data_IF_803187168144
#
_entry.id   IF_803187168144
#
_cell.length_a   1.000
_cell.length_b   1.000
_cell.length_c   1.000
_cell.angle_alpha   90.00
_cell.angle_beta   90.00
_cell.angle_gamma   90.00
#
_symmetry.space_group_name_H-M   'P 1'
#
loop_
_entity.id
_entity.type
_entity.pdbx_description
1 polymer ?
#
# COMPACT_ATOMS: atom_id res chain seq x y z
N UNK A 1 13.16 6.71 14.31
CA UNK A 1 11.71 6.09 13.33
C UNK A 1 12.14 5.50 12.58
N UNK A 2 11.48 4.08 12.65
CA UNK A 2 11.60 2.69 12.02
C UNK A 2 10.85 2.91 10.67
N UNK A 3 11.94 3.32 9.69
CA UNK A 3 11.39 3.27 8.42
C UNK A 3 11.05 1.96 7.90
N UNK A 4 11.56 1.01 8.69
CA UNK A 4 11.46 -0.51 8.34
C UNK A 4 9.80 -0.82 8.07
N UNK A 5 8.93 -0.55 6.56
CA UNK A 5 7.85 -1.50 6.37
C UNK A 5 8.64 -2.86 5.58
N UNK A 6 8.58 -3.83 5.30
CA UNK A 6 8.91 -4.91 4.33
C UNK A 6 8.17 -4.19 2.72
N UNK A 7 9.58 -3.63 1.81
CA UNK A 7 9.13 -3.14 1.10
C UNK A 7 8.18 -4.31 -0.28
N UNK A 8 7.19 -4.03 -0.40
CA UNK A 8 6.34 -4.92 -0.59
C UNK A 8 6.60 -4.44 -2.57
N UNK A 9 7.85 -5.09 -3.29
CA UNK A 9 7.77 -5.09 -4.60
C UNK A 9 6.67 -5.44 -5.45
N UNK A 10 6.61 -4.83 -6.71
CA UNK A 10 5.61 -5.10 -8.00
C UNK A 10 6.35 -4.86 -9.26
N UNK A 11 6.40 -6.51 -9.64
CA UNK A 11 6.99 -6.92 -11.09
C UNK A 11 5.61 -6.51 -11.89
N UNK A 12 6.11 -4.85 -12.30
CA UNK A 12 5.51 -4.27 -13.80
C UNK A 12 6.09 -5.36 -14.42
N UNK A 13 5.20 -6.86 -15.15
CA UNK A 13 5.42 -7.88 -16.41
C UNK A 13 5.53 -6.51 -17.33
N UNK A 14 6.45 -5.63 -17.93
CA UNK A 14 6.11 -5.25 -19.47
C UNK A 14 6.39 -6.33 -19.99
N UNK A 15 4.93 -7.16 -20.61
CA UNK A 15 5.22 -7.75 -21.61
C UNK A 15 5.50 -7.23 -23.22
N UNK A 16 6.24 -6.74 -23.31
CA UNK A 16 7.39 -6.84 -24.81
C UNK A 16 7.21 -7.90 -24.84
N UNK A 17 6.71 -8.36 -25.67
CA UNK A 17 6.44 -9.74 -26.40
C UNK A 17 6.75 -8.80 -28.32
N UNK A 18 7.68 -8.90 -28.56
CA UNK A 18 8.18 -8.40 -29.99
C UNK A 18 7.87 -9.68 -31.01
N UNK A 19 6.15 -10.29 -30.89
CA UNK A 19 5.38 -11.30 -32.11
C UNK A 19 5.87 -10.88 -33.31
N UNK A 20 6.78 -11.53 -33.70
CA UNK A 20 7.24 -12.06 -35.28
C UNK A 20 7.50 -13.86 -35.34
N UNK A 21 6.53 -14.03 -36.34
CA UNK A 21 6.74 -15.74 -36.40
C UNK A 21 5.44 -16.55 -36.42
N UNK A 22 4.61 -16.71 -37.28
CA UNK A 22 3.60 -17.50 -37.10
C UNK A 22 3.93 -19.19 -37.31
N UNK A 23 2.94 -19.65 -37.01
CA UNK A 23 2.42 -21.35 -37.07
C UNK A 23 1.47 -21.82 -35.95
N UNK A 24 0.40 -21.66 -36.58
CA UNK A 24 -0.98 -22.27 -35.67
C UNK A 24 -0.80 -23.20 -34.59
N UNK A 25 -0.97 -23.27 -33.18
CA UNK A 25 -1.74 -23.84 -32.30
C UNK A 25 -2.42 -23.04 -31.47
N UNK A 26 -3.48 -23.35 -30.54
CA UNK A 26 -4.38 -22.68 -30.04
C UNK A 26 -3.64 -22.34 -28.23
N UNK A 27 -2.33 -21.59 -28.29
CA UNK A 27 -1.68 -21.22 -27.43
C UNK A 27 -2.33 -20.25 -26.86
N UNK A 28 -3.42 -19.99 -26.03
CA UNK A 28 -3.59 -18.80 -25.25
C UNK A 28 -2.53 -18.16 -24.65
N UNK A 29 -1.99 -17.24 -25.08
CA UNK A 29 -0.79 -16.19 -24.68
C UNK A 29 -1.25 -16.05 -23.54
N UNK A 30 -0.76 -16.31 -21.96
CA UNK A 30 -1.36 -15.54 -20.93
C UNK A 30 -1.80 -14.00 -21.39
N UNK A 31 -2.83 -13.97 -20.64
CA UNK A 31 -3.40 -12.45 -20.63
C UNK A 31 -2.48 -11.78 -20.12
N UNK A 32 -2.22 -10.79 -20.21
CA UNK A 32 -1.05 -9.76 -20.16
C UNK A 32 -1.88 -8.24 -19.51
N UNK A 33 -1.89 -8.45 -17.97
CA UNK A 33 -2.56 -7.60 -17.51
C UNK A 33 -1.50 -6.32 -17.23
N UNK A 34 -2.31 -5.41 -17.86
CA UNK A 34 -1.34 -3.99 -17.90
C UNK A 34 -2.01 -3.02 -16.73
N UNK A 35 -0.92 -2.54 -15.90
CA UNK A 35 -1.12 -1.84 -14.73
C UNK A 35 -1.85 -0.66 -15.66
N UNK A 36 -2.40 0.77 -14.45
CA UNK A 36 -2.38 1.75 -15.16
C UNK A 36 -2.22 2.72 -13.99
N UNK A 37 -2.20 4.28 -14.09
CA UNK A 37 -2.29 5.03 -13.06
C UNK A 37 -3.68 5.09 -12.67
N UNK A 38 -4.49 4.75 -11.24
CA UNK A 38 -5.63 4.84 -10.74
C UNK A 38 -5.64 3.21 -10.22
N UNK A 39 -4.90 2.54 -10.25
CA UNK A 39 -5.23 1.00 -10.18
C UNK A 39 -5.24 1.04 -8.48
N UNK A 40 -5.35 0.17 -7.57
CA UNK A 40 -5.36 0.22 -6.42
C UNK A 40 -5.24 -0.92 -6.36
N UNK A 41 -5.00 -1.47 -4.89
CA UNK A 41 -4.48 -2.63 -3.91
C UNK A 41 -4.73 -2.41 -2.56
N UNK A 42 -5.38 -2.83 -1.80
CA UNK A 42 -5.93 -3.00 -0.72
C UNK A 42 -5.45 -4.05 0.38
N UNK A 43 -4.73 -4.15 1.34
CA UNK A 43 -3.98 -4.74 2.39
C UNK A 43 -4.50 -4.61 3.80
N UNK A 44 -3.90 -6.28 4.59
CA UNK A 44 -4.79 -5.57 5.41
C UNK A 44 -3.73 -6.47 6.17
N UNK A 45 -3.08 -5.52 7.54
CA UNK A 45 -1.78 -6.12 7.88
C UNK A 45 -1.81 -6.08 9.31
N UNK A 46 -1.60 -7.04 10.05
CA UNK A 46 -1.69 -7.79 11.52
C UNK A 46 0.02 -7.61 11.95
N UNK A 47 -0.08 -6.81 12.66
CA UNK A 47 1.41 -7.06 13.54
C UNK A 47 1.58 -7.24 14.86
N UNK A 48 2.39 -8.45 15.26
CA UNK A 48 1.98 -9.04 16.55
C UNK A 48 3.52 -8.88 17.29
N UNK A 49 3.92 -8.36 18.65
CA UNK A 49 4.88 -8.47 19.37
C UNK A 49 5.07 -9.82 19.32
N UNK A 50 6.24 -10.56 19.86
CA UNK A 50 6.92 -11.48 20.21
C UNK A 50 5.78 -11.45 22.10
N UNK A 51 5.26 -12.63 21.92
CA UNK A 51 4.52 -13.27 23.28
C UNK A 51 3.18 -11.94 23.28
N UNK A 52 2.83 -10.90 22.32
CA UNK A 52 1.70 -9.77 22.47
C UNK A 52 0.85 -10.52 21.51
N UNK A 53 -0.56 -9.94 21.61
CA UNK A 53 -1.45 -9.73 20.68
C UNK A 53 -1.24 -9.19 19.42
N UNK A 54 -1.76 -9.34 18.32
CA UNK A 54 -1.31 -8.86 17.27
C UNK A 54 -2.64 -7.25 16.87
N UNK A 55 -2.02 -6.21 16.23
CA UNK A 55 -3.08 -5.33 16.10
C UNK A 55 -3.31 -5.30 14.46
N UNK A 56 -4.26 -4.93 14.18
CA UNK A 56 -4.83 -5.22 12.67
C UNK A 56 -4.81 -3.29 12.29
N UNK A 57 -4.12 -3.85 10.74
CA UNK A 57 -4.55 -2.40 10.09
C UNK A 57 -4.26 -2.36 8.57
N UNK A 58 -5.18 -1.72 7.91
CA UNK A 58 -5.32 -1.18 6.31
C UNK A 58 -4.42 -0.37 6.15
N UNK A 59 -3.95 -0.63 4.83
CA UNK A 59 -3.50 0.42 3.59
C UNK A 59 -3.71 -0.02 2.38
N UNK A 60 -3.71 0.72 1.33
CA UNK A 60 -4.62 0.90 -0.09
C UNK A 60 -2.88 1.66 -0.73
N UNK A 61 -2.68 0.83 -1.65
CA UNK A 61 -1.45 1.22 -2.21
C UNK A 61 -2.23 1.56 -3.82
N UNK A 62 -1.97 3.24 -4.09
CA UNK A 62 -2.35 3.53 -5.68
C UNK A 62 -1.15 3.73 -6.49
N UNK A 63 -1.64 3.49 -7.74
CA UNK A 63 -0.65 3.96 -8.66
C UNK A 63 -0.81 5.05 -9.11
N UNK A 64 0.10 5.76 -8.22
CA UNK A 64 0.11 7.45 -9.01
C UNK A 64 0.62 8.01 -10.37
N UNK A 65 1.55 6.99 -10.87
CA UNK A 65 1.67 7.09 -12.28
C UNK A 65 2.96 5.87 -12.77
N UNK A 66 2.40 5.95 -14.01
CA UNK A 66 3.41 4.72 -14.57
C UNK A 66 3.91 5.40 -15.93
N UNK A 67 5.36 5.15 -16.42
CA UNK A 67 5.80 5.75 -17.10
C UNK A 67 6.37 4.13 -18.33
N UNK A 68 5.28 3.92 -19.28
CA UNK A 68 5.53 2.70 -20.04
C UNK A 68 6.39 2.43 -21.04
N UNK A 69 7.37 3.51 -21.32
CA UNK A 69 8.54 3.91 -21.44
C UNK A 69 9.52 3.03 -21.51
N UNK A 70 9.85 3.32 -20.13
CA UNK A 70 11.09 3.08 -19.06
C UNK A 70 10.63 2.57 -17.57
N UNK A 71 9.48 1.87 -17.78
CA UNK A 71 8.46 0.91 -16.20
C UNK A 71 9.22 1.60 -15.31
N UNK A 72 9.15 3.02 -15.53
CA UNK A 72 9.48 3.57 -13.98
C UNK A 72 8.29 4.15 -13.43
N UNK A 73 7.68 3.61 -12.17
CA UNK A 73 6.19 4.06 -11.03
C UNK A 73 6.48 4.45 -9.83
N UNK A 74 5.03 5.43 -9.78
CA UNK A 74 5.18 6.03 -8.51
C UNK A 74 3.79 5.31 -7.29
N UNK A 75 4.57 4.80 -6.32
CA UNK A 75 3.01 4.14 -5.63
C UNK A 75 2.75 4.98 -4.52
N UNK A 76 1.54 5.05 -4.20
CA UNK A 76 1.21 6.23 -3.25
C UNK A 76 0.32 4.78 -2.02
N UNK A 77 1.03 5.24 -0.42
CA UNK A 77 0.36 4.30 0.32
C UNK A 77 -0.22 5.05 1.57
N UNK A 78 -1.77 5.02 1.57
CA UNK A 78 -2.45 5.48 2.83
C UNK A 78 -3.08 4.31 3.70
N UNK A 79 -2.71 4.67 4.95
CA UNK A 79 -2.70 3.82 6.41
C UNK A 79 -3.98 4.20 6.68
N UNK A 80 -4.59 2.92 7.30
CA UNK A 80 -6.14 3.40 8.18
C UNK A 80 -5.52 3.32 9.75
N UNK A 81 -4.43 3.46 9.66
CA UNK A 81 -4.30 3.55 11.46
C UNK A 81 -3.73 5.33 12.18
N UNK A 82 -3.75 6.30 10.58
CA UNK A 82 -3.15 7.45 10.53
C UNK A 82 -1.64 7.71 10.64
N UNK A 83 -1.10 6.22 9.98
CA UNK A 83 0.28 6.50 10.10
C UNK A 83 0.40 7.49 8.59
N UNK A 84 1.16 8.00 8.71
CA UNK A 84 2.55 8.96 7.79
C UNK A 84 2.36 8.33 5.83
N UNK A 85 1.20 8.59 5.04
CA UNK A 85 1.41 7.89 3.75
C UNK A 85 2.55 8.14 3.48
N UNK A 86 2.95 7.22 2.32
CA UNK A 86 4.28 6.93 1.87
C UNK A 86 4.13 6.75 0.32
N UNK A 87 4.77 7.44 -0.46
CA UNK A 87 5.28 7.54 -1.72
C UNK A 87 6.77 6.55 -2.07
N UNK A 88 6.29 5.70 -3.07
CA UNK A 88 7.50 4.28 -3.25
C UNK A 88 7.81 5.17 -4.67
N UNK A 89 8.79 5.05 -5.66
CA UNK A 89 9.27 5.03 -6.46
C UNK A 89 10.47 4.15 -7.20
N UNK A 90 10.10 3.42 -8.11
CA UNK A 90 10.37 2.40 -8.99
C UNK A 90 10.81 2.76 -10.56
N UNK A 91 11.76 2.36 -10.81
CA UNK A 91 12.90 2.33 -11.98
C UNK A 91 11.89 1.30 -12.51
N UNK A 92 12.98 1.26 -13.94
CA UNK A 92 12.20 0.09 -15.10
C UNK A 92 12.23 -0.71 -14.61
N UNK A 93 12.93 -1.72 -13.66
CA UNK A 93 12.73 -3.07 -13.24
C UNK A 93 12.50 -3.44 -12.21
N UNK A 94 11.81 -2.67 -11.27
CA UNK A 94 10.58 -3.01 -10.28
C UNK A 94 11.69 -2.51 -9.29
N UNK A 95 12.61 -2.14 -9.18
CA UNK A 95 13.56 -1.80 -8.41
C UNK A 95 12.94 -0.42 -7.68
N UNK A 96 12.73 -0.14 -6.41
CA UNK A 96 13.10 0.86 -5.57
C UNK A 96 13.93 1.69 -5.83
N UNK A 97 13.74 3.29 -6.54
CA UNK A 97 14.93 3.92 -6.55
C UNK A 97 14.80 5.07 -5.36
N UNK A 98 13.60 5.27 -5.19
CA UNK A 98 13.50 6.66 -3.77
C UNK A 98 12.03 6.15 -3.08
N UNK A 99 12.15 6.52 -1.77
CA UNK A 99 11.04 6.63 -0.87
C UNK A 99 10.85 8.07 -0.30
N UNK A 100 9.47 8.21 -0.27
CA UNK A 100 8.84 9.58 0.73
C UNK A 100 8.55 9.02 1.90
N UNK A 101 8.37 9.66 3.49
CA UNK A 101 7.41 8.88 4.48
C UNK A 101 7.36 10.60 5.18
N UNK A 102 5.92 10.73 5.28
CA UNK A 102 6.29 12.20 5.53
C UNK A 102 7.05 13.06 5.17
N UNK A 103 7.90 13.76 6.18
CA UNK A 103 8.96 14.93 6.06
C UNK A 103 10.57 14.48 5.69
N UNK A 104 10.16 12.85 5.55
CA UNK A 104 11.89 11.87 5.09
C UNK A 104 11.86 11.80 3.79
N UNK A 105 12.71 12.14 3.49
CA UNK A 105 12.89 11.15 1.76
C UNK A 105 13.95 10.67 1.66
N UNK A 106 14.40 9.69 1.31
CA UNK A 106 15.56 7.70 0.81
C UNK A 106 15.30 8.04 -0.31
N UNK A 107 16.66 7.84 -0.43
CA UNK A 107 17.18 7.46 -2.17
C UNK A 107 18.40 6.01 -1.64
N UNK A 108 17.41 5.33 -3.06
CA UNK A 108 18.44 4.00 -3.03
C UNK A 108 19.07 3.94 -3.96
N UNK A 109 20.59 3.29 -3.67
CA UNK A 109 21.54 3.29 -4.44
C UNK A 109 22.42 1.66 -3.90
N UNK A 110 22.87 1.21 -5.62
CA UNK A 110 23.27 -0.02 -5.33
C UNK A 110 24.53 -0.20 -4.29
N UNK A 111 24.50 -1.02 -4.09
CA UNK A 111 26.16 -1.52 -3.67
C UNK A 111 27.02 -2.04 -4.75
N UNK A 112 28.20 -1.42 -4.69
CA UNK A 112 29.29 -2.16 -6.10
C UNK A 112 28.81 -3.64 -5.78
N UNK A 113 29.01 -4.09 -6.95
CA UNK A 113 28.81 -5.66 -7.61
C UNK A 113 27.56 -6.35 -7.09
N UNK A 114 26.63 -5.73 -6.62
CA UNK A 114 24.72 -6.01 -5.84
C UNK A 114 24.34 -5.76 -7.23
N UNK A 115 23.25 -6.78 -7.16
CA UNK A 115 21.79 -6.56 -7.67
C UNK A 115 20.91 -5.54 -6.88
N UNK A 116 20.24 -4.17 -7.26
CA UNK A 116 19.45 -3.92 -6.54
C UNK A 116 17.85 -4.69 -6.76
N UNK A 117 17.67 -5.88 -7.74
CA UNK A 117 16.59 -6.70 -7.45
C UNK A 117 16.45 -6.98 -6.26
N UNK A 118 15.62 -6.68 -5.68
CA UNK A 118 15.28 -7.44 -4.62
C UNK A 118 14.22 -8.88 -4.63
N UNK A 119 13.99 -9.45 -6.08
CA UNK A 119 13.08 -10.35 -6.34
C UNK A 119 14.04 -11.32 -7.69
N UNK A 120 13.80 -12.29 -8.15
CA UNK A 120 14.26 -12.99 -9.67
C UNK A 120 13.41 -12.49 -10.61
N UNK A 121 14.42 -12.46 -11.56
CA UNK A 121 13.79 -11.94 -13.05
C UNK A 121 12.87 -13.17 -13.81
N UNK A 122 11.94 -13.06 -14.24
CA UNK A 122 11.01 -14.13 -15.03
C UNK A 122 12.04 -14.52 -16.28
N UNK A 123 12.35 -16.11 -16.50
CA UNK A 123 11.40 -16.74 -16.02
C UNK A 123 11.61 -17.41 -14.77
N UNK A 124 10.77 -17.19 -14.01
CA UNK A 124 10.52 -18.27 -12.40
C UNK A 124 10.83 -19.51 -12.58
N UNK A 125 11.46 -20.01 -11.46
CA UNK A 125 11.66 -21.47 -11.68
C UNK A 125 11.83 -21.73 -10.17
N UNK A 126 11.49 -23.10 -9.38
CA UNK A 126 11.96 -23.42 -8.14
C UNK A 126 12.64 -23.48 -7.81
N UNK A 127 13.71 -23.24 -6.40
CA UNK A 127 14.96 -23.26 -6.66
C UNK A 127 16.13 -21.69 -7.04
N UNK A 128 15.23 -21.84 -7.67
CA UNK A 128 15.95 -20.02 -8.26
C UNK A 128 16.39 -19.29 -7.21
N UNK A 129 17.55 -19.30 -6.76
CA UNK A 129 18.12 -17.65 -5.84
C UNK A 129 18.63 -16.80 -6.20
N UNK A 130 18.29 -15.23 -5.33
CA UNK A 130 18.90 -14.38 -5.85
C UNK A 130 19.52 -13.48 -4.54
N UNK A 131 20.70 -12.58 -4.61
CA UNK A 131 21.05 -11.47 -3.45
C UNK A 131 21.20 -10.39 -4.20
N UNK A 132 21.10 -9.79 -3.10
CA UNK A 132 21.03 -8.23 -3.56
C UNK A 132 21.58 -7.32 -2.34
N UNK A 133 21.91 -5.95 -2.64
CA UNK A 133 22.48 -5.17 -1.71
C UNK A 133 22.29 -3.77 -2.22
N UNK A 134 21.85 -2.66 -0.89
CA UNK A 134 21.90 -1.82 -1.59
C UNK A 134 21.73 -0.86 -0.20
N UNK A 135 22.21 0.65 -0.28
CA UNK A 135 22.16 1.60 0.29
C UNK A 135 20.75 2.34 0.50
N UNK A 136 20.31 2.52 1.83
CA UNK A 136 19.45 3.79 1.64
C UNK A 136 19.67 4.84 1.95
N UNK A 137 19.71 6.27 1.77
CA UNK A 137 20.11 7.30 2.42
C UNK A 137 18.94 8.47 2.58
N UNK A 138 18.45 8.62 3.83
CA UNK A 138 17.24 9.31 4.21
C UNK A 138 17.54 10.29 4.96
N UNK A 139 17.10 11.41 4.36
CA UNK A 139 17.12 12.71 4.77
C UNK A 139 15.47 13.46 5.66
N UNK A 140 15.42 14.11 6.79
CA UNK A 140 14.99 14.49 7.29
C UNK A 140 15.03 15.56 8.30
N UNK A 141 14.98 16.95 7.48
CA UNK A 141 15.45 18.05 7.55
C UNK A 141 16.68 18.11 7.23
N UNK A 142 17.55 18.59 8.76
CA UNK A 142 18.89 18.76 8.18
C UNK A 142 19.65 17.01 8.43
N UNK A 143 18.94 16.49 9.39
CA UNK A 143 19.77 15.15 9.20
C UNK A 143 20.10 14.27 8.28
N UNK A 144 20.44 13.01 8.31
CA UNK A 144 21.06 12.07 7.19
C UNK A 144 20.92 10.78 7.92
N UNK A 145 20.84 10.03 7.80
CA UNK A 145 20.51 8.60 8.04
C UNK A 145 21.27 7.38 6.55
N UNK A 146 21.95 6.79 7.18
CA UNK A 146 22.44 5.23 5.75
C UNK A 146 21.98 4.10 6.51
N UNK A 147 21.36 3.40 5.37
CA UNK A 147 20.63 2.17 5.92
C UNK A 147 21.03 1.08 4.65
N UNK A 148 22.63 0.11 5.47
CA UNK A 148 22.80 -0.75 4.75
C UNK A 148 22.08 -1.72 4.60
N UNK A 149 21.85 -2.62 3.76
CA UNK A 149 20.74 -3.64 3.36
C UNK A 149 21.20 -4.44 2.48
N UNK A 150 21.68 -5.86 2.91
CA UNK A 150 21.94 -7.25 2.08
C UNK A 150 20.85 -7.96 2.05
N UNK A 151 20.40 -9.16 1.22
CA UNK A 151 19.77 -9.98 1.35
C UNK A 151 19.65 -10.82 0.06
N UNK A 152 19.18 -12.30 0.50
CA UNK A 152 18.94 -13.32 -0.61
C UNK A 152 17.61 -13.89 -0.65
N UNK A 153 17.51 -14.19 -1.77
CA UNK A 153 15.32 -14.77 -1.49
C UNK A 153 16.16 -16.22 -2.74
N UNK A 154 14.72 -17.24 -2.18
CA UNK A 154 14.61 -18.39 -3.08
C UNK A 154 13.39 -19.04 -3.23
N UNK A 155 12.61 -19.01 -4.62
CA UNK A 155 11.70 -19.59 -5.11
C UNK A 155 11.33 -20.81 -4.43
N UNK A 156 10.48 -20.97 -3.56
CA UNK A 156 9.86 -22.44 -2.76
C UNK A 156 8.91 -22.88 -4.23
N UNK A 157 7.93 -22.87 -4.74
CA UNK A 157 7.03 -22.85 -5.70
C UNK A 157 6.35 -21.99 -6.29
N UNK A 158 5.80 -22.72 -7.46
CA UNK A 158 4.73 -22.17 -8.27
C UNK A 158 3.16 -22.26 -7.73
N UNK A 159 2.49 -22.12 -7.57
CA UNK A 159 1.39 -22.49 -7.08
C UNK A 159 -0.11 -21.88 -7.55
N UNK A 160 -1.56 -22.61 -7.60
CA UNK A 160 -2.44 -21.56 -7.23
C UNK A 160 -3.27 -21.13 -6.05
N UNK A 161 -3.51 -20.06 -5.61
CA UNK A 161 -3.75 -19.67 -4.60
C UNK A 161 -5.00 -19.00 -4.54
N UNK A 162 -6.07 -19.15 -3.68
CA UNK A 162 -7.35 -18.68 -3.51
C UNK A 162 -7.00 -18.01 -2.40
N UNK A 163 -8.27 -16.59 -2.20
CA UNK A 163 -8.27 -15.91 -0.53
C UNK A 163 -9.48 -14.87 -0.69
N UNK A 164 -9.51 -13.98 -0.21
CA UNK A 164 -10.44 -12.97 -0.39
C UNK A 164 -10.76 -12.24 -1.24
N UNK A 165 -9.18 -11.93 -2.17
CA UNK A 165 -9.35 -11.11 -3.51
C UNK A 165 -9.39 -11.54 -4.55
N UNK A 166 -9.61 -13.29 -4.56
CA UNK A 166 -9.58 -14.26 -5.58
C UNK A 166 -8.94 -15.10 -5.59
N UNK A 167 -8.44 -15.50 -7.36
CA UNK A 167 -7.64 -16.81 -7.24
C UNK A 167 -6.34 -16.11 -7.81
N UNK A 168 -5.56 -16.84 -8.05
CA UNK A 168 -4.12 -16.02 -8.84
C UNK A 168 -2.78 -17.38 -8.71
N UNK A 169 -2.69 -17.27 -10.10
CA UNK A 169 -1.31 -17.86 -10.16
C UNK A 169 -0.15 -17.38 -9.29
N UNK A 170 0.80 -17.89 -8.61
CA UNK A 170 1.63 -17.16 -7.57
C UNK A 170 2.89 -17.98 -7.34
N UNK A 171 4.04 -16.93 -7.15
CA UNK A 171 5.09 -17.80 -6.61
C UNK A 171 5.17 -17.95 -5.25
N UNK A 172 5.39 -18.32 -4.59
CA UNK A 172 6.05 -18.65 -3.39
C UNK A 172 7.28 -18.27 -3.30
N UNK A 173 7.99 -17.78 -2.15
CA UNK A 173 9.48 -17.92 -2.14
C UNK A 173 9.43 -16.85 -0.45
N UNK A 174 11.01 -17.18 0.03
CA UNK A 174 11.36 -16.74 1.06
C UNK A 174 12.19 -15.88 0.89
N UNK A 175 12.76 -14.74 1.69
CA UNK A 175 13.43 -14.05 1.76
C UNK A 175 14.44 -13.93 3.51
N UNK A 176 15.54 -13.07 3.38
CA UNK A 176 16.43 -13.23 4.47
C UNK A 176 16.90 -12.06 3.87
N UNK A 177 17.02 -10.97 5.21
CA UNK A 177 17.42 -9.73 4.72
C UNK A 177 18.44 -9.32 6.13
N UNK A 178 18.87 -8.39 5.97
CA UNK A 178 19.93 -7.67 7.11
C UNK A 178 20.36 -6.42 6.79
N UNK A 179 19.40 -5.69 7.59
CA UNK A 179 19.91 -3.77 7.68
C UNK A 179 20.53 -3.57 8.71
N UNK A 180 21.48 -2.78 8.27
CA UNK A 180 22.11 -1.77 9.40
C UNK A 180 21.93 -0.64 9.36
N UNK A 181 21.33 0.57 10.53
CA UNK A 181 21.61 1.73 10.69
C UNK A 181 22.33 2.45 11.53
N UNK A 182 23.57 2.68 10.77
CA UNK A 182 24.70 3.63 10.94
C UNK A 182 24.64 4.69 12.13
N UNK A 183 23.55 5.36 12.10
CA UNK A 183 23.14 5.93 12.73
C UNK A 183 23.01 6.10 14.29
N UNK A 184 21.96 4.82 14.47
CA UNK A 184 21.56 4.31 15.66
C UNK A 184 22.61 2.71 16.43
N UNK A 185 23.38 2.51 15.18
CA UNK A 185 24.17 1.18 15.94
C UNK A 185 23.02 -0.11 15.87
N UNK A 186 22.09 -0.01 15.15
CA UNK A 186 21.40 -0.98 15.76
C UNK A 186 21.61 -2.07 13.86
N UNK A 187 20.67 -3.48 14.32
CA UNK A 187 20.83 -4.50 13.30
C UNK A 187 19.15 -4.89 13.29
N UNK A 188 18.78 -5.12 11.95
CA UNK A 188 17.34 -5.32 12.11
C UNK A 188 17.46 -6.55 10.74
N UNK A 189 16.90 -7.98 11.15
CA UNK A 189 17.25 -9.10 10.36
C UNK A 189 15.95 -9.28 10.15
N UNK A 190 15.58 -9.74 9.09
CA UNK A 190 14.26 -10.31 8.57
C UNK A 190 14.17 -11.19 7.48
N UNK A 191 13.30 -12.35 8.12
CA UNK A 191 13.02 -13.40 7.21
C UNK A 191 11.61 -13.46 7.08
N UNK A 192 11.32 -13.60 5.52
CA UNK A 192 9.67 -13.28 5.25
C UNK A 192 9.85 -14.76 3.99
N UNK A 193 8.09 -14.92 3.90
CA UNK A 193 7.24 -16.13 3.11
C UNK A 193 6.42 -15.51 2.80
N UNK A 194 6.99 -15.06 1.30
CA UNK A 194 5.81 -14.09 0.40
C UNK A 194 5.39 -15.01 -0.25
N UNK A 195 4.20 -15.02 -0.90
CA UNK A 195 3.30 -15.06 -2.11
C UNK A 195 2.97 -14.10 -3.44
N UNK A 196 3.65 -13.81 -3.98
CA UNK A 196 3.25 -13.06 -5.20
C UNK A 196 2.50 -13.52 -6.60
N UNK A 197 1.71 -12.61 -6.93
CA UNK A 197 1.16 -13.06 -8.27
C UNK A 197 1.81 -13.07 -9.27
N UNK A 198 2.02 -13.89 -10.28
CA UNK A 198 3.24 -13.91 -11.30
C UNK A 198 2.58 -13.21 -12.29
N UNK A 199 0.97 -12.67 -12.47
CA UNK A 199 0.45 -12.12 -13.96
C UNK A 199 0.65 -10.79 -13.21
N UNK A 200 0.21 -10.19 -12.41
CA UNK A 200 0.26 -8.82 -12.02
C UNK A 200 1.35 -8.24 -11.07
N UNK A 201 1.96 -9.08 -10.71
CA UNK A 201 3.49 -8.92 -10.27
C UNK A 201 3.21 -8.45 -8.59
N UNK A 202 2.26 -8.15 -8.16
CA UNK A 202 1.56 -8.10 -6.69
C UNK A 202 1.76 -8.92 -5.65
N UNK A 203 2.19 -8.34 -4.41
CA UNK A 203 2.27 -9.26 -3.51
C UNK A 203 0.80 -9.61 -2.65
N UNK A 204 0.45 -10.91 -3.12
CA UNK A 204 -0.72 -11.44 -2.36
C UNK A 204 -1.25 -11.95 -0.63
N UNK A 205 0.45 -12.23 -0.12
CA UNK A 205 0.53 -12.55 1.32
C UNK A 205 2.16 -12.24 1.55
N UNK A 206 2.31 -11.80 2.66
CA UNK A 206 3.62 -12.22 3.25
C UNK A 206 3.55 -11.92 4.65
N UNK A 207 3.93 -13.16 5.28
CA UNK A 207 4.60 -13.17 6.86
C UNK A 207 6.34 -13.30 6.92
N UNK A 208 6.50 -11.83 7.57
CA UNK A 208 7.42 -11.34 7.93
C UNK A 208 8.18 -11.56 9.47
N UNK A 209 8.85 -12.11 9.91
CA UNK A 209 9.08 -12.26 11.35
C UNK A 209 10.46 -10.71 11.45
N UNK A 210 10.71 -9.76 11.76
CA UNK A 210 11.55 -8.63 12.31
C UNK A 210 12.01 -8.92 13.37
N UNK A 211 13.26 -8.83 13.82
CA UNK A 211 13.85 -8.76 15.44
C UNK A 211 15.38 -7.94 14.86
N UNK A 212 15.25 -7.15 15.91
CA UNK A 212 15.93 -5.99 16.00
C UNK A 212 16.99 -6.22 16.99
N UNK A 213 18.18 -5.70 17.03
CA UNK A 213 19.35 -5.50 18.00
C UNK A 213 19.88 -4.80 17.78
N UNK A 214 20.50 -4.07 19.49
CA UNK A 214 21.76 -3.39 19.30
C UNK A 214 23.04 -3.53 19.08
N UNK A 215 23.44 -4.90 19.48
CA UNK A 215 24.50 -5.86 19.47
C UNK A 215 24.41 -7.04 18.17
N UNK A 216 25.79 -7.43 17.59
CA UNK A 216 25.70 -8.43 16.86
C UNK A 216 25.55 -9.27 17.85
N UNK A 217 24.31 -10.21 17.51
CA UNK A 217 24.13 -11.70 18.45
C UNK A 217 23.40 -11.33 20.11
N UNK A 218 23.07 -9.98 20.29
CA UNK A 218 22.50 -9.28 21.54
C UNK A 218 20.52 -9.79 21.25
N UNK A 219 20.09 -10.01 22.77
CA UNK A 219 18.72 -9.76 22.55
C UNK A 219 18.04 -8.57 21.84
N UNK A 220 17.02 -9.91 21.34
CA UNK A 220 16.11 -9.17 19.68
C UNK A 220 15.00 -9.02 20.66
N UNK A 221 14.39 -7.28 19.99
CA UNK A 221 12.80 -7.26 20.15
C UNK A 221 12.32 -7.93 18.93
N UNK A 222 11.26 -8.96 18.68
CA UNK A 222 11.05 -10.09 17.45
C UNK A 222 9.30 -9.15 17.05
N UNK A 223 8.83 -9.14 16.22
CA UNK A 223 7.84 -9.09 15.94
C UNK A 223 7.47 -9.72 14.48
N UNK A 224 6.01 -10.27 14.56
CA UNK A 224 5.73 -11.22 12.83
C UNK A 224 4.92 -9.54 12.40
N UNK A 225 5.18 -9.85 11.69
CA UNK A 225 4.22 -9.01 10.27
C UNK A 225 3.47 -9.70 9.18
N UNK A 226 2.38 -9.74 9.13
CA UNK A 226 1.38 -10.90 8.41
C UNK A 226 0.64 -9.52 7.73
N UNK A 227 0.54 -9.65 6.24
CA UNK A 227 0.01 -8.46 5.22
C UNK A 227 -1.00 -9.77 4.23
N UNK A 228 -1.71 -9.25 4.04
CA UNK A 228 -2.66 -9.73 2.90
C UNK A 228 -3.81 -8.88 1.89
N UNK A 229 -3.74 -9.49 0.75
CA UNK A 229 -4.30 -9.11 -0.21
C UNK A 229 -5.74 -9.19 0.27
N UNK A 230 -7.03 -8.16 0.22
CA UNK A 230 -7.81 -8.20 0.67
C UNK A 230 -9.00 -7.29 -0.48
N UNK A 231 -8.35 -6.84 -1.45
CA UNK A 231 -9.12 -6.30 -2.76
C UNK A 231 -8.15 -5.30 -3.37
N UNK A 232 -8.73 -5.42 -4.76
CA UNK A 232 -7.83 -4.70 -5.35
C UNK A 232 -9.05 -4.42 -6.90
N UNK A 233 -8.66 -3.14 -7.57
CA UNK A 233 -9.24 -2.43 -8.94
C UNK A 233 -8.41 -2.10 -9.43
N UNK A 234 -7.87 -3.21 -10.65
CA UNK A 234 -6.89 -2.77 -11.77
C UNK A 234 -7.95 -2.89 -13.16
N UNK A 235 -7.94 -1.53 -13.97
CA UNK A 235 -9.02 -1.41 -14.86
C UNK A 235 -9.67 -2.41 -16.03
N UNK A 236 -8.56 -3.14 -16.63
CA UNK A 236 -8.33 -4.07 -17.52
C UNK A 236 -8.43 -5.75 -17.09
N UNK A 237 -8.72 -5.51 -15.63
CA UNK A 237 -8.54 -7.20 -14.62
C UNK A 237 -10.03 -7.67 -14.57
N UNK A 238 -10.59 -8.74 -15.43
CA UNK A 238 -12.11 -9.01 -15.38
C UNK A 238 -12.41 -9.30 -13.50
N UNK A 239 -11.69 -9.72 -13.12
CA UNK A 239 -11.82 -9.93 -11.34
C UNK A 239 -11.64 -8.68 -11.04
N UNK A 240 -12.17 -7.82 -10.43
CA UNK A 240 -11.97 -6.83 -9.28
C UNK A 240 -12.90 -7.25 -8.09
N UNK A 241 -12.22 -6.92 -7.04
CA UNK A 241 -12.59 -7.12 -5.66
C UNK A 241 -12.32 -5.71 -5.22
N UNK A 242 -13.47 -4.87 -5.07
CA UNK A 242 -13.45 -3.71 -4.16
C UNK A 242 -13.86 -3.97 -2.95
N UNK A 243 -13.34 -3.53 -2.03
CA UNK A 243 -13.34 -3.69 -0.52
C UNK A 243 -13.55 -2.59 -0.41
N UNK A 244 -14.58 -2.10 1.33
CA UNK A 244 -14.24 -0.29 2.02
C UNK A 244 -13.23 -0.21 2.69
N UNK A 245 -12.69 -1.31 3.41
CA UNK A 245 -11.66 -1.39 3.98
C UNK A 245 -10.48 -0.11 3.04
N UNK A 246 -10.44 -0.11 2.12
CA UNK A 246 -9.79 1.06 0.83
C UNK A 246 -9.47 2.37 1.38
N UNK A 247 -11.02 2.81 2.08
CA UNK A 247 -11.21 3.81 2.64
C UNK A 247 -11.07 4.41 4.49
N UNK A 248 -10.53 3.15 4.92
CA UNK A 248 -10.51 3.23 6.09
C UNK A 248 -9.49 4.46 6.62
N UNK A 249 -9.69 4.87 7.60
CA UNK A 249 -8.85 5.66 8.45
C UNK A 249 -9.39 7.08 8.43
N UNK A 250 -8.95 7.87 8.58
CA UNK A 250 -9.18 9.26 9.63
C UNK A 250 -8.96 10.44 8.18
N UNK A 251 -9.79 11.23 8.39
CA UNK A 251 -10.33 12.19 7.09
C UNK A 251 -10.61 13.86 7.86
N UNK A 252 -9.73 14.36 6.67
CA UNK A 252 -10.25 15.86 6.84
C UNK A 252 -11.78 15.97 5.96
N UNK A 253 -13.29 16.43 6.70
CA UNK A 253 -13.82 17.02 6.01
C UNK A 253 -14.26 18.24 5.82
N UNK A 254 -14.28 19.12 4.64
CA UNK A 254 -14.19 20.52 4.35
C UNK A 254 -15.89 20.68 4.05
N UNK A 255 -16.66 21.30 4.24
CA UNK A 255 -17.67 21.56 3.92
C UNK A 255 -18.39 23.59 3.87
N UNK A 256 -19.21 23.41 2.85
CA UNK A 256 -19.54 24.76 2.45
C UNK A 256 -20.60 25.01 1.69
N UNK A 257 -21.33 26.37 1.61
CA UNK A 257 -22.43 26.23 1.20
C UNK A 257 -23.88 27.50 1.40
N UNK A 258 -24.42 27.16 2.15
CA UNK A 258 -25.75 28.17 3.24
C UNK A 258 -25.36 28.14 4.12
N UNK A 259 -24.29 27.12 5.16
CA UNK A 259 -23.72 26.98 6.65
C UNK A 259 -21.67 26.26 6.24
N UNK A 260 -20.83 26.87 6.38
CA UNK A 260 -19.40 26.45 6.82
C UNK A 260 -19.40 26.02 8.04
N UNK A 261 -18.14 24.91 7.62
CA UNK A 261 -17.42 24.22 8.59
C UNK A 261 -16.57 23.13 8.21
N UNK A 262 -16.04 22.05 8.88
CA UNK A 262 -14.76 20.71 9.37
C UNK A 262 -15.25 19.97 9.93
N UNK A 263 -14.97 18.69 9.45
CA UNK A 263 -14.95 17.77 10.41
C UNK A 263 -13.28 17.18 10.15
N UNK A 264 -12.75 18.15 11.24
CA UNK A 264 -11.05 17.60 11.55
C UNK A 264 -10.78 16.22 11.47
N UNK A 265 -11.50 15.77 11.73
CA UNK A 265 -11.51 13.82 12.41
C UNK A 265 -12.25 12.89 11.84
N UNK A 266 -12.62 13.24 10.81
CA UNK A 266 -14.07 11.74 10.38
C UNK A 266 -13.67 10.23 10.07
N UNK A 267 -13.65 9.60 11.08
CA UNK A 267 -13.19 8.33 10.96
C UNK A 267 -13.97 7.18 10.03
N UNK A 268 -13.65 6.60 9.20
CA UNK A 268 -14.30 5.66 8.32
C UNK A 268 -13.54 4.47 8.50
N UNK A 269 -13.95 3.26 8.98
CA UNK A 269 -13.62 1.89 9.54
C UNK A 269 -13.53 0.71 8.23
N UNK A 270 -13.27 -0.17 8.69
CA UNK A 270 -12.64 -1.59 7.70
C UNK A 270 -14.25 -1.81 6.76
N UNK A 271 -15.61 -2.10 8.20
CA UNK A 271 -16.87 -1.88 7.52
C UNK A 271 -17.54 -1.02 6.99
N UNK A 272 -16.86 0.32 6.90
CA UNK A 272 -17.53 1.27 6.28
C UNK A 272 -18.33 2.17 7.09
N UNK A 273 -18.47 2.42 8.30
CA UNK A 273 -18.85 2.66 9.31
C UNK A 273 -18.45 4.22 9.47
N UNK A 274 -19.11 5.09 9.39
CA UNK A 274 -18.40 6.84 9.52
C UNK A 274 -18.62 7.27 10.46
N UNK A 275 -18.00 8.11 11.65
CA UNK A 275 -18.42 8.81 13.18
C UNK A 275 -17.04 10.24 12.63
N UNK A 276 -17.95 11.40 12.69
CA UNK A 276 -16.71 12.36 13.23
C UNK A 276 -18.05 13.46 14.41
N UNK A 277 -17.24 13.88 15.14
CA UNK A 277 -17.78 15.01 15.56
C UNK A 277 -17.18 16.91 14.67
N UNK A 278 -17.86 17.34 14.29
CA UNK A 278 -17.76 18.10 13.34
C UNK A 278 -17.95 20.14 13.78
N UNK A 279 -17.48 20.78 13.40
CA UNK A 279 -17.86 22.01 13.87
C UNK A 279 -18.51 23.20 12.92
N UNK A 280 -19.24 23.78 12.82
CA UNK A 280 -20.18 24.53 12.21
C UNK A 280 -20.17 26.18 12.69
N UNK A 281 -19.71 27.14 11.27
CA UNK A 281 -19.92 28.39 12.25
C UNK A 281 -21.55 28.76 12.61
N UNK A 282 -22.62 28.54 11.88
CA UNK A 282 -24.06 28.75 12.12
C UNK A 282 -24.42 27.84 13.15
N UNK A 283 -24.40 26.37 13.49
CA UNK A 283 -24.76 25.49 14.16
C UNK A 283 -24.15 25.20 15.62
N UNK A 284 -22.62 25.72 15.82
CA UNK A 284 -21.62 24.73 16.89
C UNK A 284 -21.57 23.70 16.36
N UNK A 285 -20.82 22.88 17.32
CA UNK A 285 -20.38 21.31 17.14
C UNK A 285 -21.80 20.35 17.22
N UNK A 286 -21.77 19.48 16.25
CA UNK A 286 -22.57 18.58 15.71
C UNK A 286 -21.53 16.98 15.64
N UNK A 287 -22.62 16.21 15.25
CA UNK A 287 -21.87 14.95 15.43
C UNK A 287 -22.47 13.96 13.90
N UNK A 288 -21.46 13.81 13.19
CA UNK A 288 -22.25 13.10 11.91
C UNK A 288 -21.59 11.80 11.85
N UNK A 289 -22.74 10.59 11.08
CA UNK A 289 -22.58 9.39 10.88
C UNK A 289 -23.44 8.70 10.18
N UNK A 290 -22.58 7.51 9.60
CA UNK A 290 -22.92 7.21 8.19
C UNK A 290 -22.23 5.98 7.54
N UNK A 291 -22.12 6.09 6.75
CA UNK A 291 -21.55 4.68 5.74
C UNK A 291 -20.69 4.87 4.23
N UNK A 292 -19.82 4.30 4.00
CA UNK A 292 -19.18 4.54 2.60
C UNK A 292 -19.53 2.79 2.28
N UNK A 293 -20.09 2.55 1.02
CA UNK A 293 -20.47 1.40 0.54
C UNK A 293 -18.67 0.67 -0.33
N UNK A 294 -18.66 -0.34 -0.77
CA UNK A 294 -17.42 -0.33 -1.55
C UNK A 294 -17.20 0.18 -2.70
N UNK A 295 -18.16 0.46 -3.53
CA UNK A 295 -18.09 1.59 -4.63
C UNK A 295 -17.50 2.88 -4.51
N UNK A 296 -17.63 3.34 -3.19
CA UNK A 296 -16.92 4.85 -2.57
C UNK A 296 -18.17 5.52 -2.44
N UNK A 297 -20.00 5.14 -1.99
CA UNK A 297 -21.12 6.24 -2.43
C UNK A 297 -20.70 6.07 -0.80
N UNK A 298 -21.12 7.67 -0.30
CA UNK A 298 -20.99 8.12 0.48
C UNK A 298 -22.58 8.29 1.10
N UNK A 299 -23.25 7.78 2.16
CA UNK A 299 -24.12 8.74 2.77
C UNK A 299 -23.85 8.41 4.31
N UNK A 300 -24.73 9.69 4.83
CA UNK A 300 -24.20 10.16 6.11
C UNK A 300 -25.73 11.31 6.88
N UNK A 301 -26.06 11.37 7.92
CA UNK A 301 -26.64 12.27 8.74
C UNK A 301 -26.38 12.85 10.29
N UNK A 302 -26.17 14.32 10.20
CA UNK A 302 -25.92 14.58 11.28
C UNK A 302 -27.05 14.52 12.67
N UNK A 303 -26.29 15.14 14.15
CA UNK A 303 -27.54 15.20 15.11
C UNK A 303 -28.24 15.81 14.77
N UNK A 304 -28.28 16.92 13.88
CA UNK A 304 -29.27 17.88 13.58
C UNK A 304 -30.43 17.30 12.44
N UNK A 305 -30.33 16.24 11.78
CA UNK A 305 -30.86 15.76 10.85
C UNK A 305 -30.64 16.19 9.53
N UNK A 306 -29.71 16.92 9.44
CA UNK A 306 -28.88 17.49 7.90
C UNK A 306 -28.11 16.09 7.21
N UNK A 307 -27.94 15.51 5.67
CA UNK A 307 -28.03 14.64 5.32
C UNK A 307 -26.93 15.21 4.56
N UNK A 308 -25.62 14.24 4.60
CA UNK A 308 -24.36 14.84 3.75
C UNK A 308 -24.33 13.29 2.76
N UNK A 309 -24.07 13.60 1.30
CA UNK A 309 -23.98 12.48 0.28
C UNK A 309 -22.59 12.38 -0.55
N UNK A 310 -22.24 11.71 -0.91
CA UNK A 310 -21.23 12.00 -1.88
C UNK A 310 -20.31 10.31 -2.18
N UNK A 311 -19.05 10.92 -3.02
CA UNK A 311 -18.46 9.56 -3.25
C UNK A 311 -17.01 10.23 -2.78
N UNK A 312 -16.24 9.06 -2.63
CA UNK A 312 -14.58 8.61 -2.24
C UNK A 312 -14.32 8.01 -3.59
N UNK A 313 -13.78 9.10 -4.43
CA UNK A 313 -13.51 8.56 -5.52
C UNK A 313 -11.78 8.03 -5.81
N UNK A 314 -11.44 8.10 -4.99
CA UNK A 314 -10.17 7.85 -4.10
C UNK A 314 -9.79 7.01 -2.44
N UNK A 315 -8.66 6.48 -2.24
CA UNK A 315 -8.47 6.21 -0.98
C UNK A 315 -7.97 7.49 -0.23
N UNK A 316 -7.73 8.69 -1.04
CA UNK A 316 -6.98 9.79 -0.50
C UNK A 316 -8.12 10.87 -0.14
N UNK A 317 -8.97 11.14 -1.82
CA UNK A 317 -10.09 12.36 -1.85
C UNK A 317 -11.52 11.31 -1.83
N UNK A 318 -12.29 12.51 -1.28
CA UNK A 318 -13.66 12.20 -1.58
C UNK A 318 -14.30 13.94 -1.88
N UNK A 319 -15.16 13.51 -2.58
CA UNK A 319 -16.43 14.83 -2.89
C UNK A 319 -17.90 14.88 -2.45
N UNK A 320 -19.00 15.58 -2.34
CA UNK A 320 -19.77 15.66 -2.48
C UNK A 320 -20.53 17.12 -2.03
N UNK A 321 -22.02 16.87 -1.58
CA UNK A 321 -23.64 17.31 -1.46
C UNK A 321 -23.62 17.40 -0.10
N UNK A 322 -24.45 18.04 0.91
CA UNK A 322 -25.06 18.35 2.48
C UNK A 322 -26.28 18.91 1.69
N UNK A 323 -27.20 18.54 2.91
CA UNK A 323 -28.93 18.94 2.37
C UNK A 323 -29.29 19.12 3.48
N UNK A 324 -29.91 20.76 4.15
CA UNK A 324 -30.30 20.99 5.59
C UNK A 324 -32.00 20.66 5.17
N UNK A 325 -32.56 21.00 6.02
CA UNK A 325 -33.71 20.66 6.31
C UNK A 325 -35.24 21.67 5.89
N UNK A 326 -34.47 23.23 5.65
CA UNK A 326 -34.96 24.47 4.65
C UNK A 326 -34.15 24.47 3.33
N UNK A 327 -33.88 23.89 2.66
CA UNK A 327 -33.35 24.08 1.57
C UNK A 327 -32.23 24.30 1.44
N UNK A 328 -31.54 24.25 2.64
CA UNK A 328 -30.25 24.68 2.69
C UNK A 328 -29.09 23.75 1.82
N UNK A 329 -28.66 23.78 1.23
CA UNK A 329 -27.16 23.26 0.30
C UNK A 329 -25.82 23.39 0.36
N UNK A 330 -25.21 22.58 0.41
CA UNK A 330 -23.41 22.95 -0.43
C UNK A 330 -23.12 21.99 -0.52
N UNK A 331 -21.88 21.76 -0.51
CA UNK A 331 -20.57 21.34 -0.96
C UNK A 331 -19.54 20.41 0.39
N UNK A 332 -19.20 19.44 0.32
CA UNK A 332 -18.16 19.32 0.97
C UNK A 332 -17.08 18.56 -0.38
N UNK A 333 -15.76 18.57 0.60
CA UNK A 333 -14.51 17.49 -0.12
C UNK A 333 -14.15 17.01 0.86
N UNK A 334 -13.35 16.07 1.03
CA UNK A 334 -12.17 15.44 2.26
C UNK A 334 -11.02 14.95 1.63
N UNK A 335 -9.95 14.90 2.33
CA UNK A 335 -9.11 14.29 1.96
C UNK A 335 -8.31 13.24 3.31
N UNK A 336 -7.48 12.29 2.90
CA UNK A 336 -7.42 11.00 4.25
C UNK A 336 -5.99 11.80 4.66
N UNK A 337 -5.91 11.62 5.86
CA UNK A 337 -4.42 11.98 6.96
C UNK A 337 -3.75 11.04 7.00
#
# INVERSE_FOLDING_TARGET
>A
MRLSAPQFLSLLSLGLLSACGGGGSDSSEPDTVTLAAGDTFTYQRVVTPEGGSGTTSHFTEALASINLVNGKSTRIHTFSNGAAGRTLQYASTDVLSGATYGSTNCVRTANAGASTRTFAAPPLATEQTWTYGYVDTCTTGAAVTALSVTGSGRIIALETVSGTAGSFQAVRYALNEMEFNSAASTYTQRSATCLRDTVMGIVLSCTTREAVTTEVGGPAVVTTLQTDLIGFKVADHPASVSTVARFAGVWSLDYTGSDTGECASLRVDADGLVSATCASDLSGDFTLAGTVSSNGAFSATTSHGRNFSGTFSSPSTATGNWLGTVGAVGAWSATHR
#
